data_IF_800935512397
#
_entry.id   IF_800935512397
#
_cell.length_a   1.000
_cell.length_b   1.000
_cell.length_c   1.000
_cell.angle_alpha   90.00
_cell.angle_beta   90.00
_cell.angle_gamma   90.00
#
_symmetry.space_group_name_H-M   'P 1'
#
loop_
_entity.id
_entity.type
_entity.pdbx_description
1 polymer ?
#
# COMPACT_ATOMS: atom_id res chain seq x y z
N UNK A 1 -1.85 -15.37 -13.34
CA UNK A 1 -1.57 -13.69 -13.88
C UNK A 1 -0.33 -13.68 -13.00
N UNK A 2 0.70 -12.51 -12.77
CA UNK A 2 1.38 -11.93 -11.89
C UNK A 2 1.02 -11.01 -11.63
N UNK A 3 0.99 -10.81 -10.72
CA UNK A 3 0.49 -9.65 -9.83
C UNK A 3 1.83 -8.22 -9.49
N UNK A 4 1.14 -7.23 -9.81
CA UNK A 4 2.06 -5.81 -9.89
C UNK A 4 2.69 -6.14 -8.75
N UNK A 5 4.50 -4.98 -8.75
CA UNK A 5 5.06 -4.86 -8.09
C UNK A 5 4.47 -4.28 -6.93
N UNK A 6 5.10 -4.49 -5.70
CA UNK A 6 4.65 -3.40 -4.45
C UNK A 6 5.08 -2.01 -4.40
N UNK A 7 4.38 -0.68 -4.54
CA UNK A 7 4.26 0.65 -4.72
C UNK A 7 4.51 1.43 -2.83
N UNK A 8 6.07 2.00 -3.00
CA UNK A 8 5.94 2.64 -1.54
C UNK A 8 4.62 3.84 -1.67
N UNK A 9 3.92 4.06 -2.73
CA UNK A 9 3.05 5.22 -1.69
C UNK A 9 1.45 4.52 -1.39
N UNK A 10 2.35 3.00 -1.80
CA UNK A 10 0.61 2.40 -1.26
C UNK A 10 0.56 1.46 0.03
N UNK A 11 1.63 1.55 0.48
CA UNK A 11 2.39 0.94 1.86
C UNK A 11 2.25 -0.97 1.44
N UNK A 12 2.47 -1.12 0.45
CA UNK A 12 2.19 -2.59 0.06
C UNK A 12 3.70 -3.29 0.09
N UNK A 13 3.21 -3.83 1.63
CA UNK A 13 4.06 -5.02 2.51
C UNK A 13 3.37 -6.24 2.31
N UNK A 14 3.94 -7.03 1.77
CA UNK A 14 3.06 -8.79 1.63
C UNK A 14 3.56 -9.34 2.61
N UNK A 15 3.04 -10.48 3.16
CA UNK A 15 3.01 -11.40 4.25
C UNK A 15 3.87 -12.21 3.93
N UNK A 16 4.78 -12.89 4.46
CA UNK A 16 5.64 -14.36 4.00
C UNK A 16 4.38 -15.34 4.07
N UNK A 17 4.67 -16.64 3.36
CA UNK A 17 3.88 -17.52 3.22
C UNK A 17 3.43 -18.21 4.75
N UNK A 18 4.44 -18.18 5.83
CA UNK A 18 4.11 -18.55 7.18
C UNK A 18 3.05 -17.67 7.78
N UNK A 19 3.18 -16.30 7.26
CA UNK A 19 2.62 -15.68 8.32
C UNK A 19 0.95 -15.41 7.92
N UNK A 20 0.47 -15.75 6.64
CA UNK A 20 -0.08 -15.65 5.86
C UNK A 20 -0.66 -17.11 6.73
N UNK A 21 -0.41 -18.15 6.58
CA UNK A 21 -0.80 -19.47 7.12
C UNK A 21 -1.20 -19.11 8.86
N UNK A 22 -0.09 -18.48 9.60
CA UNK A 22 -0.37 -18.30 10.91
C UNK A 22 -1.60 -17.43 10.95
N UNK A 23 -2.19 -16.68 10.62
CA UNK A 23 -3.00 -15.83 10.80
C UNK A 23 -4.42 -16.30 10.19
N UNK A 24 -4.28 -17.26 9.12
CA UNK A 24 -5.67 -17.70 8.82
C UNK A 24 -5.45 -18.92 9.58
N UNK A 25 -5.17 -19.84 10.44
CA UNK A 25 -5.19 -20.58 11.50
C UNK A 25 -6.08 -19.86 12.43
N UNK A 26 -6.22 -18.49 12.80
CA UNK A 26 -6.45 -17.90 13.72
C UNK A 26 -8.14 -17.74 13.49
N UNK A 27 -8.90 -17.65 12.65
CA UNK A 27 -9.92 -17.73 11.15
C UNK A 27 -10.57 -19.04 11.79
N UNK A 28 -11.87 -18.61 12.57
CA UNK A 28 -12.79 -19.70 12.46
C UNK A 28 -13.21 -20.53 10.98
N UNK A 29 -13.51 -21.68 11.03
CA UNK A 29 -13.25 -22.09 9.84
C UNK A 29 -15.05 -22.20 8.55
N UNK A 30 -15.34 -21.39 9.50
CA UNK A 30 -17.08 -21.39 8.98
C UNK A 30 -17.30 -19.94 8.79
N UNK A 31 -16.34 -18.87 9.44
CA UNK A 31 -16.27 -17.15 9.24
C UNK A 31 -16.36 -16.97 8.02
N UNK A 32 -16.87 -16.19 7.26
CA UNK A 32 -16.19 -15.11 5.98
C UNK A 32 -15.48 -13.79 6.27
N UNK A 33 -14.36 -13.88 6.06
CA UNK A 33 -13.26 -13.05 6.61
C UNK A 33 -13.60 -12.11 5.57
N UNK A 34 -13.31 -10.41 6.14
CA UNK A 34 -13.29 -9.43 5.45
C UNK A 34 -11.37 -9.42 5.70
N UNK A 35 -10.67 -9.12 4.52
CA UNK A 35 -9.40 -9.19 4.72
C UNK A 35 -9.23 -7.80 4.04
N UNK A 36 -8.55 -6.85 4.46
CA UNK A 36 -8.68 -5.29 4.09
C UNK A 36 -7.08 -5.16 4.53
N UNK A 37 -6.29 -4.70 3.27
CA UNK A 37 -5.17 -4.52 2.54
C UNK A 37 -4.16 -5.55 2.43
N UNK A 38 -4.68 -7.19 3.23
CA UNK A 38 -4.36 -7.94 3.11
C UNK A 38 -4.61 -9.05 2.06
N UNK A 39 -3.87 -8.74 0.88
CA UNK A 39 -4.56 -9.30 -0.65
C UNK A 39 -4.16 -10.78 -0.66
N UNK A 40 -2.69 -11.69 0.45
CA UNK A 40 -2.13 -12.38 0.54
C UNK A 40 -3.02 -13.56 1.36
N UNK A 41 -3.61 -12.87 2.60
CA UNK A 41 -4.98 -13.65 3.16
C UNK A 41 -5.82 -14.11 2.53
N UNK A 42 -6.73 -12.87 1.49
CA UNK A 42 -7.72 -13.58 0.45
C UNK A 42 -7.23 -14.48 -0.42
N UNK A 43 -6.20 -14.18 -0.88
CA UNK A 43 -5.46 -15.58 -1.89
C UNK A 43 -5.35 -16.98 -1.60
N UNK A 44 -5.01 -16.94 -0.07
CA UNK A 44 -4.49 -18.31 0.39
C UNK A 44 -6.13 -19.00 1.23
N UNK A 45 -7.28 -17.96 1.35
CA UNK A 45 -8.70 -18.65 1.96
C UNK A 45 -9.30 -18.72 0.45
N UNK A 46 -9.03 -18.32 -0.67
CA UNK A 46 -9.62 -18.51 -2.05
C UNK A 46 -8.63 -20.16 -2.75
N UNK A 47 -7.75 -20.19 -2.30
CA UNK A 47 -7.38 -21.89 -2.74
C UNK A 47 -7.85 -22.62 -1.27
N UNK A 48 -7.92 -22.41 -0.54
CA UNK A 48 -8.19 -22.93 0.72
C UNK A 48 -10.13 -23.31 0.46
N UNK A 49 -10.92 -22.78 -0.36
CA UNK A 49 -12.20 -22.65 -0.70
C UNK A 49 -12.90 -22.18 0.49
N UNK A 50 -11.96 -21.15 0.77
CA UNK A 50 -13.19 -20.63 2.30
C UNK A 50 -13.37 -19.26 1.30
N UNK A 51 -14.64 -18.72 2.33
CA UNK A 51 -15.46 -16.89 1.98
C UNK A 51 -14.48 -15.89 2.65
N UNK A 52 -14.24 -15.21 1.73
CA UNK A 52 -13.35 -13.90 1.79
C UNK A 52 -13.54 -13.06 1.02
N UNK A 53 -13.89 -11.58 1.69
CA UNK A 53 -14.07 -10.54 0.59
C UNK A 53 -12.88 -9.29 1.04
N UNK A 54 -11.63 -8.99 -0.07
CA UNK A 54 -11.02 -8.53 -0.41
C UNK A 54 -11.31 -6.83 -0.32
N UNK A 55 -10.98 -5.98 0.35
CA UNK A 55 -10.94 -4.38 0.38
C UNK A 55 -9.91 -3.93 0.70
N UNK A 56 -9.03 -3.49 -1.09
CA UNK A 56 -7.82 -2.83 -1.32
C UNK A 56 -7.67 -2.39 -2.59
N UNK A 57 -7.08 -1.11 -2.22
CA UNK A 57 -7.02 -0.13 -3.59
C UNK A 57 -6.74 -0.37 -4.62
N UNK A 58 -5.31 -1.48 -4.82
CA UNK A 58 -4.96 -2.01 -6.03
C UNK A 58 -5.37 -2.87 -6.72
N UNK A 59 -6.45 -2.24 -8.06
CA UNK A 59 -6.61 -3.56 -8.51
C UNK A 59 -6.94 -4.70 -9.00
N UNK A 60 -5.08 -4.90 -9.00
CA UNK A 60 -4.83 -6.36 -9.56
C UNK A 60 -4.23 -7.56 -8.56
N UNK A 61 -5.08 -7.89 -7.43
CA UNK A 61 -5.31 -9.05 -6.64
C UNK A 61 -4.97 -10.38 -7.00
N UNK A 62 -5.61 -10.80 -7.76
CA UNK A 62 -5.92 -11.99 -8.17
C UNK A 62 -6.59 -12.96 -7.10
N UNK A 63 -7.57 -12.03 -7.05
CA UNK A 63 -8.07 -13.03 -5.62
C UNK A 63 -10.17 -13.13 -6.26
N UNK A 64 -11.01 -13.88 -5.91
CA UNK A 64 -12.29 -14.07 -6.18
C UNK A 64 -13.06 -12.93 -5.87
N UNK A 65 -13.42 -12.28 -4.80
CA UNK A 65 -14.21 -11.33 -3.92
C UNK A 65 -13.33 -10.34 -3.85
N UNK A 66 -13.50 -9.25 -4.70
CA UNK A 66 -12.35 -7.67 -4.64
C UNK A 66 -13.27 -6.74 -4.90
N UNK A 67 -13.58 -5.80 -3.78
CA UNK A 67 -13.88 -4.53 -3.40
C UNK A 67 -12.77 -3.65 -3.90
N UNK A 68 -12.91 -2.55 -4.92
CA UNK A 68 -11.49 -1.89 -5.00
C UNK A 68 -11.86 -0.60 -4.70
N UNK A 69 -11.58 -0.37 -3.84
CA UNK A 69 -11.71 1.48 -2.74
C UNK A 69 -10.69 0.85 -1.59
N UNK A 70 -10.97 3.02 -1.35
CA UNK A 70 -10.41 3.33 -0.22
C UNK A 70 -10.66 2.38 1.30
N UNK A 71 -10.45 2.57 2.30
CA UNK A 71 -10.82 1.94 3.18
C UNK A 71 -11.73 3.19 4.10
N UNK A 72 -12.85 2.74 4.16
CA UNK A 72 -13.75 4.10 5.07
C UNK A 72 -14.50 4.53 3.89
N UNK A 73 -14.41 4.08 2.20
CA UNK A 73 -15.03 4.75 1.77
C UNK A 73 -16.23 3.94 0.76
N UNK A 74 -16.18 2.76 1.05
CA UNK A 74 -17.21 1.85 1.21
C UNK A 74 -17.59 1.32 1.66
N UNK A 75 -19.53 1.63 1.75
CA UNK A 75 -20.51 0.94 2.86
C UNK A 75 -20.39 -0.59 2.87
N UNK A 76 -20.45 -1.60 3.50
CA UNK A 76 -20.25 -2.84 3.40
C UNK A 76 -21.73 -3.40 4.96
N UNK A 77 -22.99 -3.95 3.52
CA UNK A 77 -23.69 -4.14 4.64
C UNK A 77 -23.73 -5.35 5.01
N UNK A 78 -23.08 -5.78 5.38
CA UNK A 78 -22.36 -7.57 5.64
C UNK A 78 -22.01 -7.93 6.67
N UNK A 79 -22.97 -8.74 8.14
CA UNK A 79 -22.31 -9.14 9.09
C UNK A 79 -21.13 -10.41 9.07
N UNK A 80 -19.88 -9.74 8.92
CA UNK A 80 -18.67 -10.79 9.10
C UNK A 80 -18.53 -11.01 10.63
N UNK A 81 -18.21 -11.95 10.90
CA UNK A 81 -17.68 -12.60 12.37
C UNK A 81 -15.87 -11.82 12.40
N UNK A 82 -15.73 -12.04 11.14
CA UNK A 82 -14.18 -11.43 11.32
C UNK A 82 -13.40 -10.41 10.42
N UNK A 83 -12.68 -9.73 11.15
CA UNK A 83 -11.78 -8.83 9.72
C UNK A 83 -10.42 -9.12 10.28
N UNK A 84 -9.52 -9.07 9.05
CA UNK A 84 -8.09 -9.23 8.76
C UNK A 84 -7.46 -8.13 8.14
N UNK A 85 -6.89 -7.29 9.09
CA UNK A 85 -6.20 -5.81 8.25
C UNK A 85 -4.53 -5.72 8.73
N UNK A 86 -4.37 -4.85 7.36
CA UNK A 86 -2.87 -4.61 7.76
C UNK A 86 -2.51 -2.91 7.21
N UNK A 87 -3.41 -2.21 8.33
CA UNK A 87 -3.08 -1.08 8.00
C UNK A 87 -1.65 -0.74 7.77
N UNK A 88 -1.48 0.56 7.46
CA UNK A 88 -0.29 1.88 7.01
C UNK A 88 -0.25 1.84 8.74
N UNK A 89 1.68 1.76 8.70
CA UNK A 89 1.92 2.08 10.00
C UNK A 89 1.86 3.33 10.74
N UNK A 90 0.56 4.03 10.63
CA UNK A 90 0.81 5.38 10.93
C UNK A 90 -0.65 5.40 11.59
N UNK A 91 -0.46 6.26 13.43
CA UNK A 91 -1.63 6.09 14.29
C UNK A 91 -2.95 6.73 13.57
N UNK A 92 -2.95 7.40 12.53
CA UNK A 92 -4.58 8.07 12.15
C UNK A 92 -5.46 6.55 11.49
N UNK A 93 -4.51 6.67 10.09
CA UNK A 93 -5.05 5.47 9.23
C UNK A 93 -5.31 3.96 10.18
N UNK A 94 -4.35 3.68 10.90
CA UNK A 94 -4.76 2.25 11.34
C UNK A 94 -5.86 2.43 12.24
N UNK A 95 -6.16 3.46 13.05
CA UNK A 95 -7.25 3.81 13.67
C UNK A 95 -8.52 3.62 12.68
N UNK A 96 -8.73 4.52 11.94
CA UNK A 96 -9.64 4.69 10.54
C UNK A 96 -9.77 3.12 10.58
N UNK A 97 -8.93 2.71 9.92
CA UNK A 97 -8.83 1.28 9.27
C UNK A 97 -9.65 0.52 10.36
N UNK A 98 -9.02 0.49 11.65
CA UNK A 98 -10.08 -0.69 12.41
C UNK A 98 -11.49 0.01 12.81
N UNK A 99 -11.46 1.42 12.99
CA UNK A 99 -12.41 1.71 12.81
C UNK A 99 -14.03 1.38 12.00
N UNK A 100 -13.16 1.48 10.49
CA UNK A 100 -13.94 1.11 9.37
C UNK A 100 -14.59 -0.40 9.68
N UNK A 101 -13.38 -1.37 10.16
CA UNK A 101 -13.72 -2.69 10.47
C UNK A 101 -14.47 -3.27 11.57
N UNK A 102 -14.34 -2.53 12.68
CA UNK A 102 -15.23 -2.68 13.27
C UNK A 102 -16.72 -2.18 13.02
N UNK A 103 -16.71 -1.23 12.82
CA UNK A 103 -18.66 -0.64 11.50
C UNK A 103 -19.17 -1.77 10.93
N UNK A 104 -17.82 -2.75 10.20
CA UNK A 104 -18.01 -4.03 8.72
C UNK A 104 -18.49 -5.05 10.02
N UNK A 105 -17.89 -5.22 10.87
CA UNK A 105 -17.97 -6.77 11.41
C UNK A 105 -19.02 -6.79 12.81
N UNK A 106 -19.34 -5.23 13.11
CA UNK A 106 -20.31 -4.86 14.34
C UNK A 106 -19.96 -5.67 16.11
N UNK A 107 -20.90 -5.14 16.78
CA UNK A 107 -20.82 -5.91 17.57
C UNK A 107 -20.90 -7.78 18.03
N UNK A 108 -19.66 -7.66 18.41
CA UNK A 108 -19.82 -9.13 19.34
C UNK A 108 -18.47 -10.11 17.84
N UNK A 109 -18.13 -9.14 17.04
CA UNK A 109 -17.32 -9.35 16.14
C UNK A 109 -15.80 -9.17 16.34
N UNK A 110 -14.92 -9.98 15.55
CA UNK A 110 -13.53 -9.65 16.30
C UNK A 110 -12.40 -9.27 14.72
N UNK A 111 -11.23 -8.30 14.84
CA UNK A 111 -10.47 -7.81 14.16
C UNK A 111 -8.87 -8.44 14.51
N UNK A 112 -8.16 -9.18 13.45
CA UNK A 112 -7.76 -9.13 13.27
C UNK A 112 -6.60 -8.01 12.96
N UNK A 113 -5.53 -7.11 13.89
CA UNK A 113 -4.62 -6.48 12.88
C UNK A 113 -3.57 -6.44 13.40
N UNK A 114 -2.25 -6.23 11.93
CA UNK A 114 -0.86 -6.08 11.78
C UNK A 114 -0.85 -4.89 12.16
N UNK A 115 0.12 -4.84 13.48
CA UNK A 115 0.49 -2.94 13.80
C UNK A 115 1.98 -3.37 13.77
N UNK A 116 2.67 -1.84 13.95
CA UNK A 116 3.84 -1.89 14.03
C UNK A 116 4.70 -1.95 15.85
N UNK A 117 5.66 -2.72 15.82
CA UNK A 117 6.11 -2.77 17.17
C UNK A 117 6.49 -1.80 17.78
N UNK A 118 6.43 -1.59 19.24
CA UNK A 118 6.71 -0.50 20.01
C UNK A 118 8.31 0.11 19.50
N UNK A 119 9.24 -0.61 19.24
CA UNK A 119 10.55 -0.23 19.04
C UNK A 119 10.56 0.28 17.27
N UNK A 120 9.40 0.40 16.75
CA UNK A 120 9.84 0.62 15.53
C UNK A 120 10.35 2.07 15.07
N UNK A 121 9.87 2.95 15.85
CA UNK A 121 10.54 4.30 15.71
C UNK A 121 10.02 5.09 17.37
N UNK A 122 10.91 6.16 17.13
CA UNK A 122 10.79 6.76 19.00
C UNK A 122 9.57 6.74 19.73
N UNK A 123 8.63 7.04 19.11
CA UNK A 123 7.37 7.52 19.24
C UNK A 123 6.41 5.62 19.46
N UNK A 124 6.95 5.44 18.90
CA UNK A 124 6.21 3.44 18.75
C UNK A 124 5.32 3.19 19.74
N UNK A 125 5.97 3.24 20.84
CA UNK A 125 5.40 2.71 22.77
C UNK A 125 4.16 3.56 22.93
N UNK A 126 4.54 4.94 22.98
CA UNK A 126 3.36 6.00 23.42
C UNK A 126 2.29 5.96 22.37
N UNK A 127 2.32 5.61 21.06
CA UNK A 127 1.41 5.03 19.78
C UNK A 127 0.56 3.97 20.29
N UNK A 128 1.13 2.91 20.45
CA UNK A 128 0.62 1.51 20.81
C UNK A 128 -0.23 1.64 22.02
N UNK A 129 0.37 2.69 23.03
CA UNK A 129 -0.32 3.04 24.47
C UNK A 129 -1.69 3.70 24.24
N UNK A 130 -1.75 4.55 22.94
CA UNK A 130 -2.42 5.75 22.73
C UNK A 130 -3.49 4.49 22.08
N UNK A 131 -3.41 3.84 20.93
CA UNK A 131 -4.16 3.20 20.30
C UNK A 131 -4.90 1.86 21.46
N UNK A 132 -4.37 1.51 21.96
CA UNK A 132 -4.97 0.73 23.36
C UNK A 132 -5.95 1.23 24.22
N UNK A 133 -5.21 2.42 24.25
CA UNK A 133 -6.53 3.44 25.25
C UNK A 133 -7.88 3.76 24.58
N UNK A 134 -7.40 4.04 23.32
CA UNK A 134 -8.67 4.23 22.19
C UNK A 134 -9.68 3.24 22.10
N UNK A 135 -8.78 1.81 21.72
CA UNK A 135 -9.49 0.97 21.72
C UNK A 135 -10.57 0.53 23.05
N UNK A 136 -9.63 0.47 23.93
CA UNK A 136 -10.41 0.25 25.30
C UNK A 136 -11.57 1.24 25.60
N UNK A 137 -11.74 2.38 25.15
CA UNK A 137 -13.35 2.63 24.88
C UNK A 137 -14.51 2.11 24.44
N UNK A 138 -14.45 1.22 23.54
CA UNK A 138 -15.34 0.73 22.51
C UNK A 138 -14.60 -0.81 22.44
N UNK A 139 -13.91 -1.48 22.64
CA UNK A 139 -13.78 -3.01 22.44
C UNK A 139 -12.06 -3.21 23.40
N UNK A 140 -12.07 -4.57 23.43
CA UNK A 140 -10.53 -5.16 23.73
C UNK A 140 -9.59 -5.40 22.73
N UNK A 141 -8.44 -4.89 23.20
CA UNK A 141 -7.25 -5.29 22.52
C UNK A 141 -6.35 -6.34 23.28
N UNK A 142 -6.55 -7.51 22.19
CA UNK A 142 -5.18 -8.53 23.41
C UNK A 142 -3.85 -8.28 22.15
N UNK A 143 -3.18 -9.29 22.53
CA UNK A 143 -1.73 -9.45 21.57
C UNK A 143 -2.12 -11.07 21.33
N UNK A 144 -2.00 -11.29 20.24
CA UNK A 144 -2.09 -12.29 19.45
C UNK A 144 -0.57 -13.89 19.56
N UNK A 145 0.40 -12.61 20.31
CA UNK A 145 1.24 -14.12 20.47
C UNK A 145 1.94 -14.36 19.11
N UNK A 146 1.69 -13.60 18.13
CA UNK A 146 2.64 -13.91 16.87
C UNK A 146 3.15 -12.98 16.44
N UNK A 147 4.22 -13.38 15.83
CA UNK A 147 5.31 -11.88 15.13
C UNK A 147 5.12 -12.26 13.57
N UNK A 148 4.81 -11.21 13.18
CA UNK A 148 3.93 -11.13 11.63
C UNK A 148 5.21 -10.97 10.87
N UNK A 149 5.77 -11.30 9.63
CA UNK A 149 6.99 -11.26 8.63
C UNK A 149 6.44 -11.15 7.70
N UNK A 150 7.22 -9.66 6.79
CA UNK A 150 6.73 -9.29 5.59
C UNK A 150 7.54 -9.54 4.27
N UNK A 151 7.84 -10.01 3.31
CA UNK A 151 8.54 -10.31 2.41
C UNK A 151 9.13 -8.30 2.03
N UNK A 152 10.44 -8.28 2.13
CA UNK A 152 10.96 -7.06 1.71
C UNK A 152 10.78 -6.65 0.09
N UNK A 153 10.06 -5.56 -0.02
CA UNK A 153 9.75 -5.60 -1.65
C UNK A 153 10.64 -4.75 -2.31
N UNK A 154 10.91 -4.54 -3.55
CA UNK A 154 11.61 -4.11 -4.13
C UNK A 154 12.55 -3.08 -4.07
N UNK A 155 10.77 -2.24 -3.83
CA UNK A 155 11.65 -0.52 -3.57
C UNK A 155 12.26 -0.13 -2.71
N UNK A 156 11.82 -1.47 -1.17
CA UNK A 156 12.84 -1.07 0.04
C UNK A 156 14.18 -1.79 -0.29
N UNK A 157 14.35 -2.81 -0.76
CA UNK A 157 15.64 -3.47 -1.13
C UNK A 157 16.36 -2.27 -2.39
N UNK A 158 15.49 -1.64 -2.68
CA UNK A 158 16.71 -0.31 -3.60
C UNK A 158 17.02 0.91 -2.39
N UNK A 159 16.04 1.06 -1.51
CA UNK A 159 16.86 2.11 -0.53
C UNK A 159 17.74 1.66 0.43
N UNK A 160 17.39 0.66 0.88
CA UNK A 160 18.90 -0.22 1.40
C UNK A 160 19.87 -0.25 1.20
N UNK A 161 20.23 -0.70 0.06
CA UNK A 161 21.58 -0.74 -0.92
C UNK A 161 21.91 0.45 -1.16
N UNK A 162 21.47 1.80 -1.37
CA UNK A 162 22.17 3.09 -1.59
C UNK A 162 22.45 3.51 -0.14
N UNK A 163 21.50 3.49 1.18
CA UNK A 163 22.37 4.15 2.47
C UNK A 163 23.26 3.83 2.80
N UNK A 164 24.07 2.39 2.00
CA UNK A 164 25.28 1.49 2.26
C UNK A 164 24.94 1.11 4.11
N UNK A 165 23.70 0.98 4.21
CA UNK A 165 22.87 -0.21 5.54
C UNK A 165 23.97 -1.27 5.27
N UNK A 166 24.66 -1.99 6.60
CA UNK A 166 24.94 -3.05 6.68
C UNK A 166 23.61 -3.68 6.71
N UNK A 167 22.76 -3.99 5.87
CA UNK A 167 21.55 -5.23 5.99
C UNK A 167 22.77 -6.18 6.00
N UNK A 168 22.98 -6.56 7.56
CA UNK A 168 23.08 -8.13 7.98
C UNK A 168 21.55 -8.61 7.05
N UNK A 169 22.11 -9.64 6.37
CA UNK A 169 20.89 -10.34 5.99
C UNK A 169 20.09 -10.73 7.11
N UNK A 170 18.80 -10.79 7.06
CA UNK A 170 17.60 -11.37 7.48
C UNK A 170 16.92 -10.26 8.77
N UNK A 171 16.80 -9.57 8.36
CA UNK A 171 15.66 -8.97 9.70
C UNK A 171 14.55 -7.92 8.80
N UNK A 172 13.78 -9.49 7.96
CA UNK A 172 12.63 -9.13 7.49
C UNK A 172 11.84 -7.99 8.39
N UNK A 173 11.22 -7.08 8.03
CA UNK A 173 9.80 -6.00 8.46
C UNK A 173 9.15 -7.33 9.03
N UNK A 174 8.69 -7.15 10.52
CA UNK A 174 8.15 -7.75 11.79
C UNK A 174 7.08 -6.25 12.03
N UNK A 175 5.65 -7.36 12.45
CA UNK A 175 5.00 -6.56 12.32
C UNK A 175 4.29 -7.69 14.15
N UNK A 176 3.64 -7.03 14.96
CA UNK A 176 2.67 -7.35 15.61
C UNK A 176 1.21 -7.35 15.55
N UNK A 177 0.71 -8.72 15.18
CA UNK A 177 -0.51 -9.18 15.40
C UNK A 177 -1.59 -8.81 17.06
N UNK A 178 -2.15 -8.19 16.67
CA UNK A 178 -3.43 -8.04 17.62
C UNK A 178 -4.71 -8.47 17.59
N UNK A 179 -5.73 -9.15 18.23
CA UNK A 179 -6.68 -9.16 18.27
C UNK A 179 -7.26 -8.37 19.36
N UNK A 180 -8.88 -7.78 18.42
CA UNK A 180 -9.78 -6.71 18.76
C UNK A 180 -10.82 -7.68 19.08
N UNK A 181 -11.78 -7.43 20.27
CA UNK A 181 -13.19 -7.83 20.42
C UNK A 181 -13.93 -6.42 20.42
N UNK A 182 -14.53 -6.73 19.17
CA UNK A 182 -15.96 -5.05 19.43
C UNK A 182 -16.72 -5.29 20.44
N UNK A 183 -16.91 -4.45 21.29
CA UNK A 183 -17.96 -4.32 22.35
C UNK A 183 -19.04 -3.68 21.96
N UNK A 184 -18.78 -2.47 20.99
CA UNK A 184 -19.65 -1.20 20.58
C UNK A 184 -18.88 -0.71 19.29
N UNK A 185 -19.48 0.01 18.65
CA UNK A 185 -19.21 0.35 17.23
C UNK A 185 -18.31 1.81 17.64
N UNK A 186 -17.14 1.65 16.76
CA UNK A 186 -16.49 3.15 17.36
C UNK A 186 -16.96 4.20 16.27
N UNK A 187 -16.69 5.70 16.85
CA UNK A 187 -16.63 6.80 15.99
C UNK A 187 -15.60 6.41 14.86
N UNK A 188 -15.72 6.91 13.69
CA UNK A 188 -15.05 6.79 12.50
C UNK A 188 -13.99 8.35 12.34
N UNK A 189 -13.09 7.95 12.54
CA UNK A 189 -12.09 9.00 12.26
C UNK A 189 -12.08 9.59 11.49
N UNK A 190 -11.72 11.05 11.28
CA UNK A 190 -11.90 12.19 9.93
C UNK A 190 -10.69 11.56 8.71
N UNK A 191 -10.98 11.73 7.49
CA UNK A 191 -10.25 10.68 6.63
C UNK A 191 -8.66 11.73 6.46
N UNK A 192 -7.88 11.25 6.51
CA UNK A 192 -6.48 11.63 6.09
C UNK A 192 -6.96 12.66 4.40
N UNK A 193 -6.57 13.85 4.31
CA UNK A 193 -6.48 14.25 2.76
C UNK A 193 -5.12 14.32 2.79
N UNK A 194 -4.53 13.49 1.82
CA UNK A 194 -3.46 13.53 0.69
C UNK A 194 -3.60 14.66 -0.04
N UNK A 195 -2.24 15.44 -0.43
CA UNK A 195 -2.28 16.52 -0.84
C UNK A 195 -1.95 16.18 -2.44
N UNK A 196 -2.77 16.13 -3.23
CA UNK A 196 -2.48 16.21 -4.96
C UNK A 196 -3.07 14.99 -5.30
N UNK A 197 -3.53 14.86 -6.51
CA UNK A 197 -4.26 13.44 -7.18
C UNK A 197 -3.10 12.77 -7.77
N UNK A 198 -2.75 11.31 -7.13
CA UNK A 198 -1.83 10.05 -8.14
C UNK A 198 -2.50 9.49 -9.37
N UNK A 199 -2.06 9.83 -10.24
CA UNK A 199 -2.33 8.91 -11.60
C UNK A 199 -1.71 7.61 -11.76
N UNK A 200 -2.48 6.81 -11.72
CA UNK A 200 -1.37 5.09 -11.01
C UNK A 200 -1.20 4.49 -12.81
N UNK A 201 0.11 4.19 -13.32
CA UNK A 201 -0.12 2.85 -14.44
C UNK A 201 0.67 1.86 -13.67
N UNK A 202 -0.02 0.91 -14.18
CA UNK A 202 0.28 -0.05 -13.94
C UNK A 202 1.04 -0.86 -15.69
N UNK A 203 2.40 -1.07 -15.73
CA UNK A 203 2.77 -1.59 -17.57
C UNK A 203 3.34 -2.92 -16.80
N UNK A 204 3.07 -3.89 -17.42
CA UNK A 204 3.35 -5.34 -16.85
C UNK A 204 3.18 -5.57 -15.43
N UNK A 205 4.55 -5.86 -14.83
CA UNK A 205 4.01 -5.55 -13.19
C UNK A 205 5.01 -4.52 -12.40
N UNK A 206 5.57 -3.42 -13.56
CA UNK A 206 5.76 -2.68 -12.71
C UNK A 206 4.78 -1.62 -13.14
N UNK A 207 4.66 -0.58 -11.84
CA UNK A 207 3.96 0.77 -11.61
C UNK A 207 4.48 2.03 -11.81
N UNK A 208 3.62 3.12 -11.98
CA UNK A 208 4.63 4.26 -11.85
C UNK A 208 3.24 4.97 -11.35
N UNK A 209 3.99 6.18 -10.53
CA UNK A 209 2.55 7.17 -9.85
C UNK A 209 3.06 8.47 -10.51
N UNK A 210 2.27 8.99 -10.86
CA UNK A 210 2.53 10.67 -11.15
C UNK A 210 1.33 11.55 -10.64
N UNK A 211 1.97 12.53 -9.93
CA UNK A 211 1.19 13.74 -9.02
C UNK A 211 0.67 14.51 -10.35
N UNK A 212 -0.60 14.35 -10.65
CA UNK A 212 -1.60 15.30 -11.54
C UNK A 212 -1.40 16.64 -11.19
N UNK A 213 -0.16 17.66 -11.68
CA UNK A 213 0.05 18.82 -11.33
C UNK A 213 -0.51 19.84 -12.48
N UNK A 214 -1.34 20.98 -12.58
CA UNK A 214 -1.78 21.82 -13.57
C UNK A 214 -0.39 21.94 -14.35
N UNK A 215 -1.12 22.02 -15.87
CA UNK A 215 -0.31 22.33 -17.11
C UNK A 215 0.41 23.44 -16.84
N UNK A 216 1.60 23.44 -16.82
CA UNK A 216 2.45 24.44 -17.43
C UNK A 216 2.88 25.01 -18.82
N UNK A 217 2.95 26.36 -18.92
CA UNK A 217 3.34 27.08 -20.17
C UNK A 217 4.79 27.28 -19.93
N UNK A 218 5.57 25.26 -20.64
CA UNK A 218 7.13 25.55 -20.66
C UNK A 218 7.24 24.33 -21.29
N UNK A 219 8.36 24.23 -21.56
CA UNK A 219 9.20 22.74 -21.82
C UNK A 219 8.68 21.70 -20.19
N UNK A 220 7.73 20.76 -20.25
CA UNK A 220 8.27 19.66 -19.46
C UNK A 220 9.12 18.71 -19.30
N UNK A 221 9.55 18.71 -18.08
CA UNK A 221 10.84 18.27 -17.34
C UNK A 221 10.63 17.28 -16.64
N UNK A 222 11.56 16.07 -16.74
CA UNK A 222 11.88 15.40 -15.51
C UNK A 222 13.10 15.67 -14.88
N UNK A 223 13.32 15.73 -13.63
CA UNK A 223 14.61 16.19 -13.07
C UNK A 223 14.47 15.25 -11.84
N UNK A 224 15.65 15.15 -11.57
CA UNK A 224 16.10 14.50 -9.79
C UNK A 224 15.66 15.50 -8.62
N UNK A 225 15.12 14.30 -7.55
CA UNK A 225 14.88 15.27 -6.15
C UNK A 225 15.76 14.98 -5.94
N UNK A 226 15.89 16.46 -5.27
CA UNK A 226 17.29 16.85 -3.90
C UNK A 226 17.32 15.80 -2.86
N UNK A 227 18.12 15.34 -2.54
CA UNK A 227 18.38 14.06 -1.23
C UNK A 227 18.15 13.11 -1.78
N UNK A 228 17.59 12.55 -3.32
CA UNK A 228 17.86 11.20 -4.23
C UNK A 228 19.26 11.02 -4.31
N UNK A 229 19.69 9.65 -4.55
CA UNK A 229 20.48 8.96 -4.90
C UNK A 229 20.63 8.64 -6.51
N UNK A 230 20.84 9.54 -7.00
CA UNK A 230 20.44 9.38 -8.42
C UNK A 230 19.01 9.80 -8.62
N UNK A 231 18.33 8.43 -9.36
CA UNK A 231 16.89 8.25 -9.28
C UNK A 231 16.27 7.60 -8.20
N UNK A 232 17.12 6.98 -7.29
CA UNK A 232 16.47 6.22 -6.34
C UNK A 232 16.20 7.33 -5.07
N UNK A 233 14.99 7.04 -4.30
CA UNK A 233 14.96 7.53 -3.15
C UNK A 233 15.27 6.75 -1.84
N UNK A 234 16.17 7.31 -0.97
CA UNK A 234 16.51 6.31 0.28
C UNK A 234 15.92 6.20 1.35
N UNK A 235 14.70 6.53 1.57
CA UNK A 235 13.41 6.04 2.23
C UNK A 235 12.44 5.44 1.96
N UNK A 236 11.84 4.94 2.21
CA UNK A 236 10.47 4.30 2.23
C UNK A 236 9.53 4.89 3.33
N UNK A 237 9.57 5.51 4.37
CA UNK A 237 9.40 6.31 5.31
C UNK A 237 8.21 7.66 4.88
N UNK A 238 6.88 7.61 5.06
CA UNK A 238 6.01 8.81 4.91
C UNK A 238 6.78 10.37 5.09
N UNK A 239 7.18 10.07 6.74
CA UNK A 239 8.24 11.00 7.40
C UNK A 239 9.11 11.43 7.05
N UNK A 240 9.74 11.08 5.66
CA UNK A 240 11.14 11.54 4.98
C UNK A 240 10.81 12.90 5.20
N UNK A 241 11.96 13.69 5.27
CA UNK A 241 11.82 14.94 4.54
C UNK A 241 12.00 15.02 3.34
N UNK A 242 11.38 15.97 2.18
CA UNK A 242 11.56 15.89 0.70
C UNK A 242 10.63 14.82 0.00
N UNK A 243 10.15 14.49 0.69
CA UNK A 243 8.82 13.12 0.19
C UNK A 243 8.19 13.84 -0.91
N UNK A 244 7.48 14.85 -0.47
CA UNK A 244 6.16 15.70 -0.78
C UNK A 244 6.78 16.35 -1.97
N UNK A 245 8.02 16.68 -2.20
CA UNK A 245 8.37 17.22 -3.42
C UNK A 245 8.73 15.79 -4.79
N UNK A 246 8.45 14.88 -4.69
CA UNK A 246 7.78 14.02 -5.35
C UNK A 246 6.94 13.65 -6.13
N UNK A 247 7.23 14.27 -7.33
CA UNK A 247 6.12 14.14 -8.32
C UNK A 247 6.02 12.38 -9.41
N UNK A 248 7.19 11.96 -9.47
CA UNK A 248 7.16 10.62 -10.27
C UNK A 248 7.71 9.48 -9.74
N UNK A 249 7.22 8.61 -9.01
CA UNK A 249 7.42 7.57 -8.24
C UNK A 249 7.34 6.06 -8.89
N UNK A 250 8.43 5.06 -9.12
CA UNK A 250 7.73 3.81 -9.62
C UNK A 250 8.31 2.97 -8.47
N UNK A 251 7.76 1.74 -8.75
CA UNK A 251 7.45 0.26 -8.11
C UNK A 251 9.13 0.18 -7.77
N UNK A 252 9.91 0.52 -8.41
CA UNK A 252 11.06 -0.03 -7.97
C UNK A 252 11.77 1.72 -7.26
N UNK A 253 11.34 2.35 -6.77
CA UNK A 253 11.91 3.48 -5.78
C UNK A 253 12.62 4.26 -6.55
N UNK A 254 12.33 4.58 -8.03
CA UNK A 254 12.95 5.53 -8.74
C UNK A 254 11.50 6.75 -8.72
N UNK A 255 12.72 8.30 -8.45
CA UNK A 255 12.05 8.84 -8.15
C UNK A 255 12.09 10.58 -9.12
N UNK A 256 11.27 11.58 -9.29
CA UNK A 256 11.50 12.75 -9.65
C UNK A 256 10.64 13.93 -9.34
N UNK A 257 10.82 14.71 -9.91
CA UNK A 257 9.95 16.11 -10.03
C UNK A 257 9.92 16.26 -11.46
N UNK A 258 8.48 16.62 -11.58
CA UNK A 258 7.82 17.22 -12.74
C UNK A 258 7.76 18.00 -13.06
N UNK A 259 8.07 19.14 -13.53
CA UNK A 259 7.28 20.83 -14.25
C UNK A 259 5.62 20.65 -14.88
N UNK A 260 5.61 19.77 -15.43
CA UNK A 260 3.94 19.33 -16.13
C UNK A 260 3.93 17.85 -15.69
N UNK A 261 2.85 17.69 -14.80
CA UNK A 261 2.28 16.11 -14.64
C UNK A 261 1.45 15.76 -15.38
N UNK A 262 0.60 16.82 -15.86
CA UNK A 262 -0.53 16.31 -16.88
C UNK A 262 0.13 16.00 -17.97
N UNK A 263 0.91 16.68 -18.54
CA UNK A 263 1.17 16.37 -20.16
C UNK A 263 2.08 15.16 -20.26
N UNK A 264 2.82 14.97 -18.84
CA UNK A 264 3.58 13.27 -18.90
C UNK A 264 2.18 12.86 -19.07
N UNK A 265 1.32 12.51 -17.97
CA UNK A 265 0.39 11.58 -17.98
C UNK A 265 -0.18 11.24 -19.17
N UNK A 266 -0.59 12.14 -20.03
CA UNK A 266 -1.11 12.28 -21.38
C UNK A 266 0.29 11.20 -22.72
N UNK A 267 1.35 11.67 -22.49
CA UNK A 267 2.14 11.27 -22.89
C UNK A 267 2.43 9.96 -23.03
N UNK A 268 2.74 9.23 -21.49
CA UNK A 268 2.33 7.79 -20.92
C UNK A 268 1.38 7.34 -21.63
N UNK A 269 -0.03 7.79 -21.37
CA UNK A 269 -1.47 7.41 -22.03
C UNK A 269 -0.96 7.02 -23.66
N UNK A 270 -0.66 7.82 -24.62
CA UNK A 270 -0.18 7.83 -25.85
C UNK A 270 0.71 6.56 -26.15
N UNK A 271 1.51 6.69 -25.16
CA UNK A 271 2.91 5.81 -25.43
C UNK A 271 2.20 4.33 -25.16
N UNK A 272 1.17 3.81 -24.07
CA UNK A 272 0.53 2.84 -23.59
C UNK A 272 0.01 2.12 -25.00
N UNK A 273 -1.38 3.29 -25.64
CA UNK A 273 -1.82 3.15 -26.55
C UNK A 273 -1.37 2.33 -27.66
N UNK A 274 0.01 3.15 -27.99
CA UNK A 274 0.77 3.05 -29.17
C UNK A 274 0.33 3.78 -30.65
N UNK A 275 -0.26 5.04 -30.01
CA UNK A 275 -0.41 6.17 -30.36
C UNK A 275 1.11 7.15 -30.62
N UNK A 276 1.68 6.64 -29.24
CA UNK A 276 3.20 7.45 -29.62
C UNK A 276 4.50 6.39 -29.75
N UNK A 277 5.08 6.65 -30.81
CA UNK A 277 6.15 5.59 -30.76
C UNK A 277 6.98 5.21 -29.84
N UNK A 278 7.53 4.27 -29.37
CA UNK A 278 8.48 3.95 -27.97
C UNK A 278 9.73 5.38 -28.16
N UNK A 279 10.44 5.36 -29.32
CA UNK A 279 11.22 6.71 -29.08
C UNK A 279 10.85 8.03 -28.82
N UNK A 280 9.48 8.27 -28.96
CA UNK A 280 9.07 9.63 -28.77
C UNK A 280 8.87 9.94 -27.56
N UNK A 281 8.15 8.98 -26.76
CA UNK A 281 8.32 9.61 -25.00
C UNK A 281 9.55 9.85 -24.91
N UNK A 282 10.44 8.45 -24.79
CA UNK A 282 11.95 9.23 -24.21
C UNK A 282 12.46 10.40 -25.20
N UNK A 283 12.33 10.51 -25.77
CA UNK A 283 12.54 11.97 -26.80
C UNK A 283 12.02 13.23 -26.03
N UNK A 284 11.17 13.08 -25.78
CA UNK A 284 10.30 14.00 -24.91
C UNK A 284 11.00 14.12 -23.78
N UNK A 285 10.79 13.09 -23.07
CA UNK A 285 11.33 12.59 -21.67
C UNK A 285 12.65 11.79 -21.74
N UNK A 286 14.20 12.39 -21.94
CA UNK A 286 15.37 11.64 -22.20
C UNK A 286 15.54 11.10 -20.95
N UNK A 287 15.49 11.78 -19.31
CA UNK A 287 15.22 11.08 -18.37
C UNK A 287 14.68 9.95 -18.07
N UNK A 288 14.09 9.46 -18.37
CA UNK A 288 13.23 8.37 -18.57
C UNK A 288 13.67 6.77 -19.16
N UNK A 289 14.60 7.03 -19.72
CA UNK A 289 15.62 6.24 -20.56
C UNK A 289 16.33 5.71 -19.42
N UNK A 290 16.44 6.10 -18.62
CA UNK A 290 17.75 5.43 -17.40
C UNK A 290 16.52 4.88 -16.40
N UNK A 291 15.40 4.98 -16.88
CA UNK A 291 14.69 4.19 -15.72
C UNK A 291 13.52 2.98 -15.95
N UNK A 292 13.56 1.60 -15.27
CA UNK A 292 13.24 0.56 -15.75
C UNK A 292 11.57 0.44 -16.55
N UNK A 293 11.10 1.42 -16.86
CA UNK A 293 10.11 1.44 -17.68
C UNK A 293 9.84 0.18 -18.86
N UNK A 294 9.15 -0.65 -18.73
CA UNK A 294 8.43 -1.56 -19.80
C UNK A 294 8.78 -0.95 -21.23
N UNK A 295 9.29 -1.54 -21.97
CA UNK A 295 9.29 -1.38 -23.58
C UNK A 295 8.15 -2.20 -24.27
N UNK A 296 7.25 -2.01 -25.15
CA UNK A 296 6.37 -2.79 -25.62
C UNK A 296 7.07 -4.13 -26.79
N UNK A 297 6.56 -5.23 -26.42
CA UNK A 297 5.17 -5.72 -26.06
C UNK A 297 5.08 -5.34 -24.89
N UNK A 298 3.61 -4.98 -24.27
CA UNK A 298 3.20 -5.16 -23.12
C UNK A 298 2.04 -6.00 -23.22
N UNK A 299 2.43 -7.33 -21.85
CA UNK A 299 1.42 -7.87 -21.48
C UNK A 299 0.29 -7.72 -20.55
N UNK A 300 0.50 -6.20 -20.22
CA UNK A 300 -0.82 -5.32 -19.57
C UNK A 300 -0.43 -4.38 -19.50
N UNK A 301 -1.45 -3.44 -19.57
CA UNK A 301 -1.37 -2.13 -19.19
C UNK A 301 -2.59 -2.04 -18.35
N UNK A 302 -2.37 -0.57 -17.72
CA UNK A 302 -3.50 0.30 -16.84
C UNK A 302 -3.93 1.10 -16.18
N UNK A 303 -4.73 1.83 -16.23
CA UNK A 303 -4.33 2.96 -15.48
C UNK A 303 -5.49 3.38 -14.37
N UNK A 304 -5.38 3.93 -13.89
CA UNK A 304 -6.43 3.80 -12.25
C UNK A 304 -5.92 4.95 -11.07
N UNK A 305 -6.16 5.06 -10.10
CA UNK A 305 -6.26 6.10 -9.72
C UNK A 305 -6.92 5.98 -7.65
N UNK A 306 -6.15 6.46 -7.06
CA UNK A 306 -6.82 6.40 -5.67
C UNK A 306 -8.31 7.58 -5.42
N UNK A 307 -9.01 6.87 -4.54
CA UNK A 307 -10.72 8.21 -4.87
C UNK A 307 -10.25 8.84 -3.45
#
# INVERSE_FOLDING_TARGET
>A
MRLPQPHPLDFDWRYSAASVQAICGLALPEATVLAVGTPSVSRYLDLASRDSILVDRQPFQNVRKHIIADVGEVTLKIQQSMAILDPPWYPAEAKRWIAWAASVVGQGGQILATLWPEHTRPTGRAERQELASWVGGWGNLDDAGIAIEYLSPEFEQAAVRRTGGISSDREARRGDLVCISVNCEPSMPPPHIEPGRWIRFTINDYQLAIRDTPHSTGLSTVAQVLGAEGWTWPHVSRRALGRDSIDLWSSQNEVAVVSDGHHLIQALRAYLTSELPPTELFRIYPALEEWRIPKPPFWRTAEWQHR
#
